data_IF_139624386616
#
_entry.id   IF_139624386616
#
_cell.length_a   1.000
_cell.length_b   1.000
_cell.length_c   1.000
_cell.angle_alpha   90.00
_cell.angle_beta   90.00
_cell.angle_gamma   90.00
#
_symmetry.space_group_name_H-M   'P 1'
#
loop_
_entity.id
_entity.type
_entity.pdbx_description
1 polymer ?
#
# COMPACT_ATOMS: atom_id res chain seq x y z
N UNK A 1 2.55 28.80 -9.75
CA UNK A 1 2.56 26.67 -10.13
C UNK A 1 3.89 26.65 -9.98
N UNK A 2 3.73 25.74 -8.67
CA UNK A 2 5.79 25.45 -8.47
C UNK A 2 5.56 23.85 -9.03
N UNK A 3 6.76 23.45 -9.24
CA UNK A 3 7.10 21.99 -9.01
C UNK A 3 8.36 21.74 -8.63
N UNK A 4 8.39 20.63 -7.47
CA UNK A 4 9.66 20.23 -7.08
C UNK A 4 9.76 19.14 -7.74
N UNK A 5 11.12 18.36 -7.65
CA UNK A 5 11.78 16.81 -8.03
C UNK A 5 11.66 16.15 -7.26
N UNK A 6 11.19 14.80 -6.90
CA UNK A 6 11.25 14.10 -6.03
C UNK A 6 11.56 13.16 -6.88
N UNK A 7 12.96 12.61 -5.72
CA UNK A 7 14.26 11.61 -6.16
C UNK A 7 13.77 10.35 -6.46
N UNK A 8 12.47 9.43 -6.63
CA UNK A 8 12.38 8.01 -5.90
C UNK A 8 11.03 8.29 -7.30
N UNK A 9 10.83 6.14 -7.65
CA UNK A 9 10.29 5.73 -9.06
C UNK A 9 9.02 5.09 -7.88
N UNK A 10 8.01 5.27 -8.13
CA UNK A 10 6.75 4.06 -7.79
C UNK A 10 5.90 5.11 -6.61
N UNK A 11 5.02 5.75 -6.89
CA UNK A 11 4.76 6.73 -6.07
C UNK A 11 3.38 6.32 -4.91
N UNK A 12 3.25 6.37 -4.12
CA UNK A 12 2.64 6.78 -2.84
C UNK A 12 3.08 7.61 -2.03
N UNK A 13 1.62 8.67 -2.15
CA UNK A 13 1.61 9.69 -1.22
C UNK A 13 0.81 10.20 -0.24
N UNK A 14 0.52 10.58 0.68
CA UNK A 14 -0.52 10.85 2.04
C UNK A 14 0.39 11.80 2.60
N UNK A 15 -0.84 12.22 3.56
CA UNK A 15 -0.21 13.44 4.83
C UNK A 15 -0.10 12.49 6.14
N UNK A 16 1.19 13.13 6.81
CA UNK A 16 0.88 12.63 8.30
C UNK A 16 -0.47 13.20 8.98
N UNK A 17 -0.36 11.72 9.86
CA UNK A 17 -1.89 12.08 10.85
C UNK A 17 -1.50 13.51 11.68
N UNK A 18 -1.16 14.12 11.81
CA UNK A 18 -1.10 15.68 12.19
C UNK A 18 -1.16 16.81 11.15
N UNK A 19 -0.95 16.84 9.91
CA UNK A 19 -0.81 17.20 8.78
C UNK A 19 -0.22 17.88 8.78
N UNK A 20 1.17 17.73 8.88
CA UNK A 20 2.76 18.86 9.11
C UNK A 20 3.45 18.06 8.10
N UNK A 21 3.55 16.75 8.06
CA UNK A 21 4.73 16.15 6.62
C UNK A 21 3.92 15.60 5.53
N UNK A 22 4.45 14.61 4.92
CA UNK A 22 4.35 13.78 3.92
C UNK A 22 4.72 12.90 4.26
N UNK A 23 3.83 11.08 4.02
CA UNK A 23 4.22 9.82 4.11
C UNK A 23 4.38 9.83 2.81
N UNK A 24 5.50 8.99 1.83
CA UNK A 24 5.53 8.79 0.84
C UNK A 24 6.46 7.37 0.86
N UNK A 25 5.97 6.40 -0.08
CA UNK A 25 6.65 4.94 -0.71
C UNK A 25 7.46 5.29 -2.32
N UNK A 26 8.40 4.78 -2.17
CA UNK A 26 9.20 4.16 -3.06
C UNK A 26 9.02 3.02 -4.22
N UNK A 27 8.48 2.33 -3.57
CA UNK A 27 7.96 0.62 -3.69
C UNK A 27 9.07 -0.18 -3.28
N UNK A 28 10.14 -0.05 -2.28
CA UNK A 28 10.77 -0.60 -1.39
C UNK A 28 10.01 -1.34 -0.49
N UNK A 29 11.03 -1.19 0.77
CA UNK A 29 10.25 -1.52 2.09
C UNK A 29 10.19 -0.68 2.97
N UNK A 30 10.68 1.00 2.34
CA UNK A 30 10.59 2.23 3.50
C UNK A 30 9.03 2.84 3.10
N UNK A 31 8.90 3.54 4.30
CA UNK A 31 8.16 4.36 4.72
C UNK A 31 8.69 5.32 4.68
N UNK A 32 8.54 6.78 4.26
CA UNK A 32 9.50 7.86 3.98
C UNK A 32 8.73 8.72 4.60
N UNK A 33 9.25 9.61 5.61
CA UNK A 33 8.54 10.73 6.24
C UNK A 33 9.17 11.99 5.07
N UNK A 34 8.42 13.45 4.97
CA UNK A 34 9.09 14.00 3.95
C UNK A 34 8.57 15.63 4.47
N UNK A 35 9.65 16.48 4.55
CA UNK A 35 8.94 17.52 5.06
C UNK A 35 9.06 18.93 3.37
N UNK A 36 7.76 18.75 3.54
CA UNK A 36 7.10 19.45 2.29
C UNK A 36 7.58 20.67 1.87
N UNK A 37 8.24 21.36 2.88
CA UNK A 37 8.83 23.10 2.75
C UNK A 37 9.62 22.54 2.01
N UNK A 38 10.52 22.01 2.48
CA UNK A 38 11.93 21.58 2.28
C UNK A 38 11.98 20.71 1.14
N UNK A 39 11.71 19.86 0.95
CA UNK A 39 11.70 18.40 0.48
C UNK A 39 12.66 17.39 0.59
N UNK A 40 12.98 17.96 2.23
CA UNK A 40 14.05 16.70 2.61
C UNK A 40 13.48 15.48 3.42
N UNK A 41 14.05 14.18 2.86
CA UNK A 41 14.19 13.07 4.30
C UNK A 41 13.45 13.39 5.94
N UNK A 42 12.34 13.69 6.67
CA UNK A 42 12.76 13.43 7.60
C UNK A 42 13.26 12.24 8.66
N UNK A 43 12.54 11.32 8.16
CA UNK A 43 12.89 9.83 8.90
C UNK A 43 12.39 8.62 7.53
N UNK A 44 12.73 7.73 7.83
CA UNK A 44 12.25 6.27 7.03
C UNK A 44 12.77 5.13 7.80
N UNK A 45 11.62 4.34 7.39
CA UNK A 45 11.28 3.11 8.67
C UNK A 45 11.11 1.74 7.84
N UNK A 46 12.10 0.79 8.02
CA UNK A 46 11.06 -0.31 6.77
C UNK A 46 9.93 -1.04 7.29
N UNK A 47 8.55 -0.97 6.49
CA UNK A 47 7.69 -1.90 6.84
C UNK A 47 7.72 -3.06 7.22
N UNK A 48 6.80 -3.52 8.10
CA UNK A 48 7.26 -5.32 8.72
C UNK A 48 5.96 -5.34 8.56
N UNK A 49 5.73 -6.61 8.32
CA UNK A 49 4.66 -7.66 8.56
C UNK A 49 5.09 -8.89 8.90
N UNK A 50 4.37 -9.74 10.48
CA UNK A 50 4.92 -10.85 10.94
C UNK A 50 6.45 -11.47 10.91
N UNK A 51 7.01 -10.32 11.52
CA UNK A 51 8.84 -10.15 11.04
C UNK A 51 9.46 -9.81 10.18
N UNK A 52 8.58 -9.92 9.23
CA UNK A 52 9.44 -9.53 7.80
C UNK A 52 9.16 -8.75 6.92
N UNK A 53 10.15 -8.05 6.32
CA UNK A 53 10.53 -6.81 5.69
C UNK A 53 9.00 -7.49 4.32
N UNK A 54 8.50 -6.13 4.36
CA UNK A 54 7.50 -6.00 3.36
C UNK A 54 7.59 -5.44 2.09
N UNK A 55 8.32 -5.28 1.03
CA UNK A 55 8.65 -4.60 0.09
C UNK A 55 7.73 -4.23 -1.04
N UNK A 56 7.55 -3.64 -2.11
CA UNK A 56 6.28 -3.34 -2.79
C UNK A 56 4.91 -3.07 -2.30
N UNK A 57 5.15 -1.81 -1.03
CA UNK A 57 3.92 -0.70 -1.02
C UNK A 57 4.25 0.61 -1.51
N UNK A 58 2.89 0.69 -2.36
CA UNK A 58 3.00 1.46 -3.43
C UNK A 58 1.71 2.66 -2.91
N UNK A 59 0.59 2.95 -3.83
CA UNK A 59 -0.43 3.99 -3.48
C UNK A 59 -0.78 4.40 -2.07
N UNK A 60 -0.93 4.80 -1.27
CA UNK A 60 -0.73 5.62 0.27
C UNK A 60 -1.98 6.19 0.19
N UNK A 61 -3.20 5.93 1.52
CA UNK A 61 -3.93 6.62 1.90
C UNK A 61 -3.70 6.37 3.61
N UNK A 62 -4.08 7.53 4.12
CA UNK A 62 -3.79 8.07 5.42
C UNK A 62 -5.38 7.85 5.90
N UNK A 63 -5.69 6.86 7.03
CA UNK A 63 -6.97 6.43 7.33
C UNK A 63 -7.03 7.27 9.01
N UNK A 64 -7.32 8.07 9.55
CA UNK A 64 -7.91 8.71 10.38
C UNK A 64 -7.49 8.30 12.12
N UNK A 65 -8.78 7.39 11.39
CA UNK A 65 -9.14 6.18 12.55
C UNK A 65 -9.20 5.21 12.08
N UNK A 66 -8.50 3.77 11.81
CA UNK A 66 -8.48 2.85 11.15
C UNK A 66 -9.10 1.44 12.51
N UNK A 67 -10.19 1.37 12.69
CA UNK A 67 -11.20 0.47 12.94
C UNK A 67 -11.05 0.49 14.68
N UNK A 68 -11.29 1.91 15.39
CA UNK A 68 -11.12 2.35 16.45
C UNK A 68 -9.78 2.21 17.15
N UNK A 69 -8.83 2.13 16.30
CA UNK A 69 -7.13 2.09 16.74
C UNK A 69 -6.54 3.06 16.54
N UNK A 70 -6.71 4.18 16.26
CA UNK A 70 -6.31 5.62 15.38
C UNK A 70 -5.26 5.18 14.40
N UNK A 71 -4.50 6.27 13.78
CA UNK A 71 -4.01 6.40 12.61
C UNK A 71 -3.22 5.46 12.48
N UNK A 72 -3.95 4.70 10.46
CA UNK A 72 -3.22 3.86 9.83
C UNK A 72 -3.05 4.80 8.43
N UNK A 73 -1.63 4.17 8.13
CA UNK A 73 -1.51 4.46 6.36
C UNK A 73 -1.60 3.13 5.83
N UNK A 74 -2.94 2.90 4.92
CA UNK A 74 -3.11 2.10 4.12
C UNK A 74 -2.41 2.06 2.50
N UNK A 75 -1.86 0.92 2.04
CA UNK A 75 -1.20 1.02 0.64
C UNK A 75 -1.39 -0.10 0.10
N UNK A 76 -1.62 -0.27 -1.40
CA UNK A 76 -1.45 -1.38 -2.34
C UNK A 76 -0.03 -2.25 -1.91
N UNK A 77 0.08 -3.54 -2.04
CA UNK A 77 1.65 -3.98 -2.72
C UNK A 77 1.34 -4.59 -3.84
N UNK A 78 2.11 -4.03 -4.42
CA UNK A 78 2.79 -4.01 -6.48
C UNK A 78 2.35 -5.15 -6.46
N UNK A 79 1.78 -5.24 -8.12
CA UNK A 79 1.40 -6.49 -8.20
C UNK A 79 0.47 -7.31 -7.66
N UNK A 80 -0.29 -7.33 -6.56
CA UNK A 80 -1.13 -7.96 -5.97
C UNK A 80 -2.66 -7.49 -6.01
N UNK A 81 -3.33 -7.83 -5.25
CA UNK A 81 -4.87 -7.44 -4.89
C UNK A 81 -4.69 -7.16 -3.43
N UNK A 82 -3.82 -7.03 -2.70
CA UNK A 82 -3.48 -7.03 -1.05
C UNK A 82 -3.25 -5.48 -1.16
N UNK A 83 -3.99 -4.89 0.15
CA UNK A 83 -3.88 -3.88 0.75
C UNK A 83 -3.00 -3.99 2.47
N UNK A 84 -2.42 -3.12 2.67
CA UNK A 84 -1.72 -3.14 4.03
C UNK A 84 -1.54 -2.22 4.66
N UNK A 85 -2.94 -2.20 6.07
CA UNK A 85 -2.57 -1.26 6.83
C UNK A 85 -1.40 -1.46 7.63
N UNK A 86 -1.10 -0.12 7.90
CA UNK A 86 0.34 0.20 8.72
C UNK A 86 0.50 1.37 9.83
N UNK A 87 0.73 1.30 11.08
CA UNK A 87 1.10 2.41 11.94
C UNK A 87 2.47 3.17 11.48
N UNK A 88 1.86 4.76 10.97
CA UNK A 88 2.58 5.67 10.50
C UNK A 88 3.86 6.13 11.27
N UNK A 89 3.63 5.90 12.62
CA UNK A 89 5.24 5.93 13.60
C UNK A 89 6.14 4.64 13.52
N UNK A 90 5.59 3.60 13.71
CA UNK A 90 6.30 2.30 13.83
C UNK A 90 6.62 1.62 12.58
N UNK A 91 6.04 1.86 11.31
CA UNK A 91 5.79 1.19 10.00
C UNK A 91 5.42 -0.66 10.35
N UNK A 92 5.01 -0.37 11.27
CA UNK A 92 4.53 -1.99 11.97
C UNK A 92 3.34 -2.55 11.10
N UNK A 93 2.65 -3.14 10.76
CA UNK A 93 1.51 -4.23 9.90
C UNK A 93 0.43 -4.04 11.37
N UNK A 94 -0.50 -3.29 11.06
CA UNK A 94 -1.60 -3.44 11.71
C UNK A 94 -2.88 -4.30 11.15
N UNK A 95 -2.80 -4.23 10.18
CA UNK A 95 -3.83 -5.27 9.05
C UNK A 95 -3.15 -5.22 7.97
N UNK A 96 -3.89 -6.77 6.84
CA UNK A 96 -3.65 -6.72 5.58
C UNK A 96 -4.95 -7.59 5.46
N UNK A 97 -5.39 -6.86 4.11
CA UNK A 97 -6.85 -6.98 3.44
C UNK A 97 -6.60 -7.47 2.05
N UNK A 98 -7.65 -8.22 1.47
CA UNK A 98 -7.73 -8.46 -0.11
C UNK A 98 -8.68 -7.35 -1.20
N UNK A 99 -8.64 -7.30 -2.25
CA UNK A 99 -9.44 -6.61 -2.89
C UNK A 99 -10.13 -7.65 -3.71
N UNK A 100 -11.62 -8.37 -2.81
CA UNK A 100 -12.44 -8.90 -3.50
C UNK A 100 -13.65 -9.04 -3.59
N UNK A 101 -14.59 -9.45 -4.73
CA UNK A 101 -15.83 -8.73 -4.84
C UNK A 101 -16.32 -9.97 -6.36
N UNK A 102 -17.60 -10.14 -6.68
CA UNK A 102 -18.31 -10.16 -7.53
C UNK A 102 -17.88 -9.46 -8.93
N UNK A 103 -18.50 -7.80 -8.00
CA UNK A 103 -19.11 -7.01 -8.78
C UNK A 103 -17.41 -6.35 -9.11
N UNK A 104 -16.13 -6.47 -8.98
CA UNK A 104 -15.20 -6.14 -8.78
C UNK A 104 -14.79 -6.04 -10.00
N UNK A 105 -13.19 -5.70 -10.39
CA UNK A 105 -12.50 -5.66 -11.14
C UNK A 105 -11.54 -7.10 -11.44
N UNK A 106 -11.84 -7.87 -12.59
CA UNK A 106 -12.21 -9.70 -12.46
C UNK A 106 -10.14 -9.71 -12.85
N UNK A 107 -9.81 -10.51 -11.96
CA UNK A 107 -7.78 -10.58 -11.73
C UNK A 107 -7.52 -10.84 -13.10
N UNK A 108 -6.76 -10.34 -13.53
CA UNK A 108 -6.09 -10.43 -15.13
C UNK A 108 -5.05 -11.27 -15.04
N UNK A 109 -4.46 -11.89 -15.68
CA UNK A 109 -3.40 -12.74 -15.40
C UNK A 109 -2.16 -12.05 -16.08
N UNK A 110 -2.26 -10.57 -16.53
CA UNK A 110 -0.79 -10.16 -16.70
C UNK A 110 -0.98 -8.67 -15.29
N UNK A 111 -1.49 -9.15 -14.45
CA UNK A 111 -1.48 -8.51 -13.24
C UNK A 111 -0.07 -8.97 -12.27
N UNK A 112 0.35 -10.04 -12.64
CA UNK A 112 1.70 -9.95 -12.05
C UNK A 112 2.90 -9.62 -12.85
N UNK A 113 2.44 -8.99 -13.70
CA UNK A 113 3.56 -8.62 -15.03
C UNK A 113 3.35 -6.80 -15.19
N UNK A 114 2.26 -6.28 -14.02
CA UNK A 114 2.14 -4.77 -13.88
C UNK A 114 0.93 -4.16 -14.70
N UNK A 115 -0.20 -5.03 -15.39
CA UNK A 115 -0.61 -4.78 -16.43
C UNK A 115 -2.00 -4.70 -15.58
N UNK A 116 -2.59 -4.08 -15.34
CA UNK A 116 -4.42 -4.27 -14.98
C UNK A 116 -4.13 -4.36 -13.11
N UNK A 117 -3.00 -3.95 -12.30
CA UNK A 117 -3.17 -4.07 -11.22
C UNK A 117 -3.48 -2.79 -10.08
N UNK A 118 -3.80 -3.14 -9.14
CA UNK A 118 -4.63 -2.43 -7.82
C UNK A 118 -3.32 -1.61 -7.46
N UNK A 119 -4.19 -0.13 -7.91
CA UNK A 119 -3.18 0.98 -7.22
C UNK A 119 -4.09 2.42 -7.57
N UNK A 120 -4.38 2.55 -6.44
CA UNK A 120 -5.22 4.07 -6.06
C UNK A 120 -6.00 3.41 -5.09
N UNK A 121 -6.10 4.23 -3.85
CA UNK A 121 -7.21 3.77 -2.86
C UNK A 121 -7.26 5.34 -2.03
N UNK A 122 -8.55 5.44 -1.65
CA UNK A 122 -8.99 6.60 -1.09
C UNK A 122 -9.93 6.19 0.10
N UNK A 123 -9.99 6.87 1.28
CA UNK A 123 -10.90 6.59 2.61
C UNK A 123 -11.37 7.83 2.52
N UNK A 124 -12.90 7.37 2.33
CA UNK A 124 -14.05 8.35 2.63
C UNK A 124 -14.33 8.51 4.55
N UNK A 125 -13.95 9.30 5.33
CA UNK A 125 -14.12 10.03 6.29
C UNK A 125 -15.31 9.88 6.94
N UNK A 126 -16.58 10.51 5.92
CA UNK A 126 -18.15 10.76 6.23
C UNK A 126 -18.46 9.22 6.25
N UNK A 127 -18.64 8.26 5.25
CA UNK A 127 -19.06 7.28 4.97
C UNK A 127 -18.32 5.77 6.23
N UNK A 128 -16.91 6.33 6.13
CA UNK A 128 -16.24 5.27 6.76
C UNK A 128 -15.66 4.07 5.75
N UNK A 129 -16.20 4.23 3.95
CA UNK A 129 -15.88 3.25 2.99
C UNK A 129 -14.67 3.61 2.18
N UNK A 130 -13.78 2.94 1.52
CA UNK A 130 -12.90 3.05 0.43
C UNK A 130 -13.35 3.10 -0.78
N UNK A 131 -12.36 3.61 -1.58
CA UNK A 131 -12.77 3.67 -2.65
C UNK A 131 -11.64 3.21 -3.74
N UNK A 132 -11.43 2.35 -4.26
CA UNK A 132 -10.52 1.77 -4.63
C UNK A 132 -10.61 1.35 -6.53
N UNK A 133 -9.46 1.70 -7.08
CA UNK A 133 -9.30 1.42 -8.40
C UNK A 133 -8.13 0.67 -8.63
N UNK A 134 -7.24 0.95 -10.09
CA UNK A 134 -6.63 -0.15 -10.64
C UNK A 134 -5.50 0.48 -11.83
N UNK A 135 -4.92 0.24 -12.30
CA UNK A 135 -4.28 0.85 -13.50
C UNK A 135 -5.11 -0.05 -14.92
N UNK A 136 -5.94 0.63 -15.37
CA UNK A 136 -6.20 -0.07 -16.81
C UNK A 136 -7.99 -0.21 -16.21
N UNK A 137 -8.44 -0.62 -15.10
CA UNK A 137 -9.73 -0.78 -14.17
C UNK A 137 -10.58 -0.13 -15.48
N UNK A 138 -11.88 -0.64 -15.45
CA UNK A 138 -12.80 0.16 -15.96
C UNK A 138 -13.70 0.94 -15.21
N UNK A 139 -13.31 0.63 -13.89
CA UNK A 139 -14.22 1.90 -13.34
C UNK A 139 -13.37 1.67 -11.34
N UNK A 140 -14.04 2.84 -10.61
CA UNK A 140 -13.97 2.81 -9.10
C UNK A 140 -14.70 2.05 -8.42
N UNK A 141 -14.11 1.12 -7.62
CA UNK A 141 -15.26 0.47 -6.51
C UNK A 141 -15.48 1.24 -5.16
N UNK A 142 -16.91 1.11 -4.89
CA UNK A 142 -16.67 1.46 -3.12
C UNK A 142 -16.90 0.30 -2.69
N UNK A 143 -16.26 0.14 -1.78
CA UNK A 143 -15.84 -1.39 -0.70
C UNK A 143 -15.83 -0.70 0.81
N UNK A 144 -16.17 -1.94 1.56
CA UNK A 144 -16.07 -1.92 3.10
C UNK A 144 -14.94 -3.11 3.47
N UNK A 145 -14.26 -3.03 4.50
CA UNK A 145 -13.79 -3.96 5.44
C UNK A 145 -14.97 -4.89 6.12
N UNK A 146 -14.53 -6.26 5.80
CA UNK A 146 -15.27 -7.62 6.24
C UNK A 146 -14.28 -8.09 6.77
N UNK A 147 -14.64 -8.74 8.25
CA UNK A 147 -13.41 -9.59 8.78
C UNK A 147 -13.58 -10.87 8.32
N UNK A 148 -12.77 -11.75 8.19
CA UNK A 148 -13.08 -12.91 8.21
C UNK A 148 -13.50 -13.98 9.12
N UNK A 149 -14.74 -14.72 8.30
CA UNK A 149 -16.12 -15.12 9.36
C UNK A 149 -15.38 -16.57 9.09
N UNK A 150 -14.26 -17.19 9.10
CA UNK A 150 -13.99 -18.64 9.11
C UNK A 150 -13.06 -19.25 10.20
N UNK A 151 -12.90 -20.77 10.58
CA UNK A 151 -11.31 -20.82 11.50
C UNK A 151 -10.03 -20.89 10.64
N UNK A 152 -10.75 -20.93 9.51
CA UNK A 152 -9.55 -21.00 8.49
C UNK A 152 -8.25 -19.40 8.24
N UNK A 153 -6.85 -19.14 8.41
CA UNK A 153 -6.56 -17.98 8.24
C UNK A 153 -7.52 -17.01 6.67
N UNK A 154 -7.71 -16.21 6.94
CA UNK A 154 -8.20 -15.61 5.68
C UNK A 154 -7.86 -15.04 4.33
N UNK A 155 -7.52 -15.17 3.22
CA UNK A 155 -7.21 -15.19 1.79
C UNK A 155 -6.41 -14.04 2.01
N UNK A 156 -6.41 -12.76 2.42
CA UNK A 156 -5.52 -11.93 2.62
C UNK A 156 -3.97 -12.24 3.01
N UNK A 157 -4.31 -13.01 4.06
CA UNK A 157 -2.94 -13.36 4.92
C UNK A 157 -2.32 -14.37 4.18
N UNK A 158 -2.80 -15.58 3.45
CA UNK A 158 -2.17 -16.29 3.20
C UNK A 158 -1.48 -15.64 1.87
N UNK A 159 -1.97 -15.02 1.07
CA UNK A 159 -1.79 -14.37 -0.09
C UNK A 159 -0.35 -13.26 0.06
N UNK A 160 -0.24 -12.70 1.76
CA UNK A 160 0.92 -12.23 2.23
C UNK A 160 1.89 -13.12 2.43
N UNK A 161 1.82 -14.01 3.09
CA UNK A 161 2.65 -15.15 3.25
C UNK A 161 3.58 -15.40 2.25
N UNK A 162 2.56 -15.86 0.67
CA UNK A 162 3.31 -15.94 -0.17
C UNK A 162 4.14 -14.52 -0.79
N UNK A 163 3.53 -13.64 -0.91
CA UNK A 163 4.17 -12.38 -1.38
C UNK A 163 5.90 -12.27 -0.79
N UNK A 164 5.61 -12.19 1.09
CA UNK A 164 6.98 -12.58 1.63
C UNK A 164 7.99 -13.66 2.03
N UNK A 165 7.61 -14.95 1.02
CA UNK A 165 8.41 -15.63 0.63
C UNK A 165 8.90 -15.92 -0.78
N UNK A 166 8.31 -15.37 -1.96
CA UNK A 166 9.04 -14.86 -3.25
C UNK A 166 9.43 -13.44 -3.19
N UNK A 167 9.28 -12.43 -2.14
CA UNK A 167 10.23 -11.43 -2.23
C UNK A 167 11.76 -11.33 -1.29
N UNK A 168 11.92 -12.52 -0.86
CA UNK A 168 13.26 -13.14 -0.25
C UNK A 168 13.80 -14.03 -1.05
N UNK A 169 13.41 -13.99 -2.32
CA UNK A 169 14.30 -14.84 -3.90
C UNK A 169 14.96 -13.58 -4.13
N UNK A 170 16.31 -13.46 -4.37
CA UNK A 170 16.65 -11.81 -4.83
C UNK A 170 16.01 -11.96 -6.22
N UNK A 171 15.59 -10.34 -6.71
CA UNK A 171 14.99 -9.84 -7.97
C UNK A 171 16.12 -9.75 -8.67
N UNK A 172 16.31 -10.31 -9.80
CA UNK A 172 16.96 -10.02 -11.04
C UNK A 172 17.62 -9.09 -11.15
N UNK A 173 19.04 -8.99 -11.01
CA UNK A 173 20.17 -7.72 -11.29
C UNK A 173 19.88 -7.59 -12.83
N UNK A 174 19.24 -6.36 -13.21
CA UNK A 174 19.75 -5.84 -14.69
C UNK A 174 20.72 -5.21 -14.58
N UNK A 175 21.92 -5.82 -15.41
CA UNK A 175 23.22 -6.09 -15.30
C UNK A 175 23.51 -4.62 -15.86
N UNK A 176 23.89 -4.00 -15.49
CA UNK A 176 25.03 -2.88 -15.39
C UNK A 176 25.38 -3.32 -17.15
N UNK A 177 25.25 -3.15 -18.38
CA UNK A 177 25.91 -2.63 -19.76
C UNK A 177 26.85 -1.78 -19.28
N UNK A 178 28.04 -1.67 -19.19
CA UNK A 178 29.09 -0.67 -19.50
C UNK A 178 28.82 0.41 -20.85
#
# INVERSE_FOLDING_TARGET
>A
VGSRPFPYEGWGLTHSADGRFLIATNSSEYLITIDPATSSTVDEKPVTCLGHLVPGLNELELVPDFLGRGPAVVGNIINTRLVLAVDPTTARCLAVFRLAGADMEREQADERYGYHVANGIAFDQQSGNFFVTGKNWKGVYEVRLSADSGPQPGEALEALREHLATAGAPAYSHGGSS
#
